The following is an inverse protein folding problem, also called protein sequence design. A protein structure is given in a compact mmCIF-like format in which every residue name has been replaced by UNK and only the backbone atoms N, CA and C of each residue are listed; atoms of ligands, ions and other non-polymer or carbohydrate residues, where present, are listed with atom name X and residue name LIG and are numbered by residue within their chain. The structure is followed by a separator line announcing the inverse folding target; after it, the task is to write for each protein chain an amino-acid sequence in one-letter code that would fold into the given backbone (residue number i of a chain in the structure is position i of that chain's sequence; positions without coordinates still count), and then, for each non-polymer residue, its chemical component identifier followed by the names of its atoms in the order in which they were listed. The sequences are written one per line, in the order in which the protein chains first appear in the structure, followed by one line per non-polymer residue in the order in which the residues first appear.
data_IF_165330515948
#
_entry.id   IF_165330515948
#
_cell.length_a   1.000
_cell.length_b   1.000
_cell.length_c   1.000
_cell.angle_alpha   90.00
_cell.angle_beta   90.00
_cell.angle_gamma   90.00
#
_symmetry.space_group_name_H-M   'P 1'
#
loop_
_entity.id
_entity.type
_entity.pdbx_description
1 polymer ?
#
# COMPACT_ATOMS: atom_id res chain seq x y z
N UNK A 1 12.59 9.37 -10.55
CA UNK A 1 12.00 8.25 -9.61
C UNK A 1 11.09 9.48 -9.19
N UNK A 2 10.35 9.19 -9.07
CA UNK A 2 8.83 10.03 -8.43
C UNK A 2 9.32 10.52 -7.03
N UNK A 3 9.25 11.47 -6.62
CA UNK A 3 9.02 11.53 -4.92
C UNK A 3 7.80 11.82 -4.52
N UNK A 4 7.19 10.40 -4.06
CA UNK A 4 5.89 9.99 -3.80
C UNK A 4 5.71 10.93 -2.13
N UNK A 5 6.96 11.05 -1.61
CA UNK A 5 6.70 11.88 -0.02
C UNK A 5 6.32 13.44 -0.87
N UNK A 6 6.85 13.85 -1.79
CA UNK A 6 6.57 15.39 -2.13
C UNK A 6 5.45 15.04 -2.38
N UNK A 7 4.85 14.17 -3.46
CA UNK A 7 3.29 14.32 -3.80
C UNK A 7 2.28 14.31 -2.51
N UNK A 8 2.55 13.10 -1.50
CA UNK A 8 1.21 13.54 -0.42
C UNK A 8 1.74 14.52 0.31
N UNK A 9 2.79 15.29 0.40
CA UNK A 9 2.61 16.98 0.75
C UNK A 9 1.83 17.76 0.42
N UNK A 10 1.98 17.96 -1.23
CA UNK A 10 1.02 18.58 -2.31
C UNK A 10 0.02 18.09 -1.96
N UNK A 11 -0.83 16.99 -1.68
CA UNK A 11 -1.80 16.44 -1.37
C UNK A 11 -2.64 16.73 0.21
N UNK A 12 -1.59 17.71 0.75
CA UNK A 12 -2.01 18.40 1.91
C UNK A 12 -1.59 17.02 3.23
N UNK A 13 -0.65 15.75 3.21
CA UNK A 13 -0.36 15.45 3.95
C UNK A 13 0.54 15.87 4.99
N UNK A 14 0.75 16.05 6.01
CA UNK A 14 1.69 16.62 7.47
C UNK A 14 2.87 15.98 7.15
N UNK A 15 3.22 14.49 6.75
CA UNK A 15 4.28 14.05 7.00
C UNK A 15 4.22 12.27 6.35
N UNK A 16 4.70 11.71 5.60
CA UNK A 16 4.49 10.17 5.26
C UNK A 16 5.90 9.19 5.48
N UNK A 17 6.17 7.65 5.70
CA UNK A 17 6.36 7.40 6.18
C UNK A 17 6.11 6.22 5.44
N UNK A 18 7.52 5.16 5.02
CA UNK A 18 7.40 4.09 4.24
C UNK A 18 8.33 3.08 4.79
N UNK A 19 7.65 1.63 5.89
CA UNK A 19 8.49 0.59 6.50
C UNK A 19 8.14 -0.51 5.66
N UNK A 20 9.07 -1.44 5.81
CA UNK A 20 9.09 -2.53 5.57
C UNK A 20 8.65 -3.54 6.39
N UNK A 21 7.70 -4.46 6.98
CA UNK A 21 7.81 -5.46 7.98
C UNK A 21 8.00 -7.23 7.10
N UNK A 22 9.00 -7.33 6.90
CA UNK A 22 9.18 -8.90 6.61
C UNK A 22 8.72 -9.81 7.75
N UNK A 23 8.10 -10.70 7.03
CA UNK A 23 7.29 -11.50 8.58
C UNK A 23 8.15 -13.24 8.38
N UNK A 24 9.09 -12.93 6.95
CA UNK A 24 10.14 -14.20 7.42
C UNK A 24 11.42 -13.73 8.04
N UNK A 25 11.64 -12.61 8.45
CA UNK A 25 13.19 -12.07 9.31
C UNK A 25 12.29 -11.72 10.39
N UNK A 26 12.56 -12.41 11.83
CA UNK A 26 12.28 -12.18 13.08
C UNK A 26 12.97 -11.21 13.31
N UNK A 27 14.41 -10.90 13.51
CA UNK A 27 14.63 -9.76 14.16
C UNK A 27 15.00 -8.64 13.40
N UNK A 28 14.40 -8.41 11.88
CA UNK A 28 13.90 -7.35 10.82
C UNK A 28 12.68 -7.07 11.48
N UNK A 29 12.16 -7.90 11.72
CA UNK A 29 10.41 -7.94 11.89
C UNK A 29 10.33 -6.78 13.51
N UNK A 30 10.96 -6.92 14.36
CA UNK A 30 10.93 -7.07 15.71
C UNK A 30 11.29 -5.36 15.94
N UNK A 31 12.53 -5.29 15.15
CA UNK A 31 12.86 -3.79 14.85
C UNK A 31 11.78 -2.80 14.31
N UNK A 32 11.37 -3.35 13.00
CA UNK A 32 10.39 -2.40 12.44
C UNK A 32 9.47 -2.34 12.75
N UNK A 33 8.66 -3.30 13.61
CA UNK A 33 7.87 -3.15 14.14
C UNK A 33 7.67 -2.04 15.49
N UNK A 34 8.70 -2.21 16.26
CA UNK A 34 9.24 -1.06 16.91
C UNK A 34 9.21 0.52 16.34
N UNK A 35 9.84 1.03 15.44
CA UNK A 35 9.94 1.60 14.55
C UNK A 35 8.76 2.23 14.09
N UNK A 36 7.99 1.35 13.56
CA UNK A 36 6.88 1.93 12.83
C UNK A 36 5.60 2.27 14.15
N UNK A 37 5.94 1.94 15.39
CA UNK A 37 4.87 1.78 16.23
C UNK A 37 5.31 3.48 17.37
N UNK A 38 6.83 3.67 17.19
CA UNK A 38 7.10 4.76 17.89
C UNK A 38 6.82 5.93 16.56
N UNK A 39 6.74 5.65 15.34
CA UNK A 39 6.39 6.44 13.93
C UNK A 39 5.41 7.02 14.30
N UNK A 40 4.14 6.01 14.43
CA UNK A 40 2.82 6.64 14.47
C UNK A 40 2.62 6.89 16.04
N UNK A 41 2.82 6.63 17.27
CA UNK A 41 2.77 7.18 18.33
C UNK A 41 2.66 8.45 18.53
N UNK A 42 4.44 8.95 17.89
CA UNK A 42 4.72 10.64 17.58
C UNK A 42 3.75 11.33 16.85
N UNK A 43 3.82 10.72 15.78
CA UNK A 43 2.43 11.68 14.81
C UNK A 43 1.11 12.13 15.36
N UNK A 44 0.38 10.36 16.43
CA UNK A 44 -0.38 11.04 17.42
C UNK A 44 -0.44 11.93 18.19
N UNK A 45 0.75 11.83 18.91
CA UNK A 45 1.65 12.80 20.01
C UNK A 45 1.56 14.16 19.52
N UNK A 46 1.75 14.45 18.18
CA UNK A 46 1.46 15.95 17.11
C UNK A 46 0.35 16.13 17.06
N UNK A 47 -0.47 15.82 17.61
CA UNK A 47 -2.21 15.90 17.16
C UNK A 47 -2.80 15.70 16.02
N UNK A 48 -1.66 14.86 15.30
CA UNK A 48 -2.26 14.46 13.69
C UNK A 48 -3.08 13.19 13.77
N UNK A 49 -4.45 12.63 12.86
CA UNK A 49 -4.51 12.32 12.26
C UNK A 49 -3.94 10.76 11.25
N UNK A 50 -3.48 9.99 11.94
CA UNK A 50 -2.43 8.91 11.05
C UNK A 50 -3.44 8.14 10.27
N UNK A 51 -2.95 7.55 8.72
CA UNK A 51 -3.24 6.60 8.10
C UNK A 51 -2.49 5.75 7.79
N UNK A 52 -2.63 4.49 7.99
CA UNK A 52 -1.87 3.26 7.71
C UNK A 52 -2.48 2.38 6.54
N UNK A 53 -1.73 2.65 5.53
CA UNK A 53 -1.86 1.58 3.92
C UNK A 53 -1.09 0.57 3.93
N UNK A 54 -1.99 -0.44 4.17
CA UNK A 54 -0.79 -1.65 3.66
C UNK A 54 -0.32 -1.77 2.36
N UNK A 55 0.60 -2.05 1.75
CA UNK A 55 1.58 -1.99 0.57
C UNK A 55 1.35 -3.59 0.30
N UNK A 56 -0.06 -3.99 0.38
CA UNK A 56 0.02 -6.00 0.06
C UNK A 56 -1.21 -5.60 -0.62
N UNK A 57 -1.36 -6.61 -2.00
CA UNK A 57 -2.38 -7.08 -2.77
C UNK A 57 -3.55 -7.03 -2.20
N UNK A 58 -3.77 -7.67 -1.08
CA UNK A 58 -5.25 -8.12 -0.28
C UNK A 58 -5.09 -7.97 0.94
N UNK A 59 -5.94 -7.28 1.90
CA UNK A 59 -6.24 -7.60 3.45
C UNK A 59 -5.21 -6.26 3.92
N UNK A 60 -5.25 -6.50 5.26
CA UNK A 60 -3.75 -5.98 6.01
C UNK A 60 -3.01 -6.32 6.64
N UNK A 61 -3.23 -7.52 6.34
CA UNK A 61 -2.08 -8.30 7.28
C UNK A 61 -1.67 -8.40 8.99
N UNK A 62 -0.53 -8.70 9.35
CA UNK A 62 -0.43 -8.84 10.83
C UNK A 62 -0.14 -7.10 11.40
N UNK A 63 -0.18 -6.35 10.58
CA UNK A 63 -0.56 -4.63 11.31
C UNK A 63 -1.09 -4.57 11.82
N UNK A 64 -2.17 -5.10 12.42
CA UNK A 64 -3.43 -4.93 13.34
C UNK A 64 -3.36 -5.54 14.49
N UNK A 65 -2.52 -6.57 14.90
CA UNK A 65 -1.74 -6.72 15.87
C UNK A 65 -0.79 -5.90 16.39
N UNK A 66 0.63 -5.61 15.05
CA UNK A 66 1.40 -5.03 15.53
C UNK A 66 0.95 -3.08 16.28
N UNK A 67 -0.40 -2.87 15.78
CA UNK A 67 -0.88 -1.50 16.11
C UNK A 67 -1.84 -2.07 16.92
N UNK A 68 -1.97 -2.86 17.69
CA UNK A 68 -3.33 -2.94 18.11
C UNK A 68 -3.84 -1.97 19.11
N UNK A 69 -3.24 -1.38 20.12
CA UNK A 69 -3.04 -0.14 21.31
C UNK A 69 -2.59 1.41 20.47
N UNK A 70 -2.69 1.74 19.39
CA UNK A 70 -2.06 2.75 18.76
C UNK A 70 -3.14 3.23 17.98
N UNK A 71 -3.45 4.52 18.23
CA UNK A 71 -5.16 5.51 17.41
C UNK A 71 -4.55 5.31 16.02
N UNK A 72 -4.81 4.83 14.49
CA UNK A 72 -4.54 5.56 13.42
C UNK A 72 -6.13 5.05 12.68
N UNK A 73 -6.08 5.17 11.57
CA UNK A 73 -7.05 4.84 10.76
C UNK A 73 -6.24 3.58 9.84
N UNK A 74 -7.60 2.56 9.54
CA UNK A 74 -6.86 1.66 8.50
C UNK A 74 -7.09 1.79 7.41
N UNK A 75 -6.52 1.53 5.96
CA UNK A 75 -6.56 1.50 5.08
C UNK A 75 -6.56 0.80 4.71
N UNK A 76 -7.20 0.79 3.13
CA UNK A 76 -7.28 -1.21 2.76
C UNK A 76 -5.99 -1.90 1.72
N UNK A 77 -5.74 -2.67 1.35
CA UNK A 77 -4.51 -3.29 0.74
C UNK A 77 -5.48 -2.90 -0.87
N UNK A 78 -4.48 -3.06 -1.72
CA UNK A 78 -4.71 -2.83 -3.27
C UNK A 78 -5.99 -3.35 -3.77
N UNK A 79 -5.97 -3.89 -3.61
CA UNK A 79 -7.63 -5.16 -4.05
C UNK A 79 -8.66 -4.52 -2.98
N UNK A 80 -9.68 -3.95 -3.24
CA UNK A 80 -10.34 -4.42 -4.83
C UNK A 80 -10.26 -2.80 -5.65
N UNK A 81 -9.40 -2.13 -5.07
CA UNK A 81 -9.32 -0.63 -5.53
C UNK A 81 -9.45 -0.91 -7.55
N UNK A 82 -10.36 0.38 -8.08
CA UNK A 82 -10.64 -0.20 -9.45
C UNK A 82 -9.48 0.32 -10.14
N UNK A 83 -8.41 1.06 -9.59
CA UNK A 83 -7.14 1.86 -10.28
C UNK A 83 -6.15 0.51 -10.48
N UNK A 84 -6.42 -1.03 -9.59
CA UNK A 84 -5.71 -1.95 -9.70
C UNK A 84 -6.13 -2.70 -11.54
N UNK A 85 -7.70 -2.57 -11.96
CA UNK A 85 -8.14 -3.38 -12.72
C UNK A 85 -7.46 -2.44 -14.09
N UNK A 86 -7.49 -1.29 -13.86
CA UNK A 86 -7.69 -0.20 -14.82
C UNK A 86 -5.74 -0.33 -15.31
N UNK A 87 -5.06 -0.74 -14.00
CA UNK A 87 -3.62 -0.99 -14.39
C UNK A 87 -3.01 -2.01 -15.43
N UNK A 88 -3.85 -3.23 -14.79
CA UNK A 88 -4.04 -4.77 -15.50
C UNK A 88 -4.39 -4.27 -16.78
N UNK A 89 -5.45 -3.51 -17.44
CA UNK A 89 -6.14 -3.46 -18.46
C UNK A 89 -4.74 -2.61 -19.48
N UNK A 90 -4.09 -1.55 -18.84
CA UNK A 90 -3.12 -0.66 -19.35
C UNK A 90 -2.02 -1.43 -19.89
N UNK A 91 -1.88 -2.40 -19.01
CA UNK A 91 -0.49 -3.49 -19.05
C UNK A 91 -0.74 -4.56 -20.12
N UNK A 92 -1.92 -4.68 -20.18
CA UNK A 92 -2.55 -5.91 -21.24
C UNK A 92 -1.78 -5.27 -22.77
N UNK A 93 -2.61 -4.18 -22.62
CA UNK A 93 -3.08 -3.14 -24.11
C UNK A 93 -1.45 -2.88 -24.52
N UNK A 94 -0.45 -2.62 -23.47
CA UNK A 94 0.91 -2.67 -23.68
C UNK A 94 1.72 -4.20 -24.20
N UNK A 95 1.68 -5.10 -23.51
CA UNK A 95 1.94 -6.67 -23.74
C UNK A 95 1.08 -6.61 -25.13
N UNK A 96 -0.32 -6.61 -25.66
CA UNK A 96 -0.47 -6.77 -26.97
C UNK A 96 -0.22 -5.96 -28.21
N UNK A 97 0.60 -4.62 -27.79
CA UNK A 97 1.28 -3.91 -28.78
C UNK A 97 2.35 -4.58 -28.76
N UNK A 98 2.78 -4.86 -27.61
CA UNK A 98 4.91 -4.95 -28.39
C UNK A 98 4.52 -6.34 -28.76
N UNK A 99 3.54 -7.48 -28.34
CA UNK A 99 4.08 -8.75 -29.46
C UNK A 99 2.76 -8.81 -30.50
N UNK A 100 2.53 -7.65 -30.88
CA UNK A 100 1.38 -7.99 -32.07
C UNK A 100 -0.31 -8.80 -31.65
N UNK A 101 -0.40 -9.15 -30.87
CA UNK A 101 -1.68 -10.01 -30.10
C UNK A 101 -2.72 -9.20 -30.83
N UNK A 102 -3.22 -9.71 -31.68
CA UNK A 102 -4.27 -8.82 -31.81
C UNK A 102 -5.97 -9.50 -31.25
N UNK A 103 -6.24 -8.84 -30.58
CA UNK A 103 -7.77 -9.26 -30.01
C UNK A 103 -7.92 -10.36 -29.86
N UNK A 104 -7.31 -10.88 -27.98
CA UNK A 104 -8.02 -11.78 -27.22
C UNK A 104 -9.48 -11.94 -27.49
N UNK A 105 -10.36 -12.42 -28.56
CA UNK A 105 -11.93 -12.85 -28.78
C UNK A 105 -12.11 -12.86 -27.46
N UNK A 106 -13.72 -12.13 -26.71
CA UNK A 106 -14.13 -12.26 -25.46
C UNK A 106 -14.69 -13.88 -25.45
N UNK A 107 -14.27 -14.63 -24.60
CA UNK A 107 -14.69 -16.21 -24.17
C UNK A 107 -15.75 -16.03 -23.32
N UNK A 108 -17.13 -15.76 -24.26
CA UNK A 108 -18.20 -15.64 -23.82
C UNK A 108 -18.47 -16.98 -23.01
N UNK A 109 -18.55 -16.90 -21.53
CA UNK A 109 -18.90 -17.99 -20.54
C UNK A 109 -20.71 -17.83 -20.48
N UNK A 110 -20.80 -18.84 -20.94
CA UNK A 110 -22.41 -19.56 -21.50
C UNK A 110 -22.56 -20.13 -19.72
#
# INVERSE_FOLDING_TARGET
MANWAQGLHELGFAAAHAATLREDWPEARERAEVEIQHWVANQVGLGRRVLVVPLRVSGFGPYDDVLADLQYQRGEGLLPHGGVTDWIREKLSEVERAEGWTELRSVEHR
#
